data_IF_690512680761
#
_entry.id   IF_690512680761
#
_cell.length_a   1.000
_cell.length_b   1.000
_cell.length_c   1.000
_cell.angle_alpha   90.00
_cell.angle_beta   90.00
_cell.angle_gamma   90.00
#
_symmetry.space_group_name_H-M   'P 1'
#
loop_
_entity.id
_entity.type
_entity.pdbx_description
1 polymer ?
#
# COMPACT_ATOMS: atom_id res chain seq x y z
N UNK A 1 -24.47 -59.12 -37.05
CA UNK A 1 -23.08 -60.10 -37.39
C UNK A 1 -21.64 -59.17 -37.06
N UNK A 2 -20.69 -59.15 -36.19
CA UNK A 2 -18.99 -58.77 -36.13
C UNK A 2 -18.90 -57.73 -36.71
N UNK A 3 -18.58 -56.82 -36.41
CA UNK A 3 -16.46 -56.66 -35.57
C UNK A 3 -16.26 -55.92 -36.61
N UNK A 4 -15.33 -54.70 -36.23
CA UNK A 4 -13.96 -54.57 -36.17
C UNK A 4 -13.33 -53.05 -36.61
N UNK A 5 -13.11 -52.34 -35.34
CA UNK A 5 -11.63 -51.73 -34.89
C UNK A 5 -10.75 -50.71 -35.97
N UNK A 6 -11.11 -49.45 -35.22
CA UNK A 6 -10.04 -48.91 -35.41
C UNK A 6 -8.70 -48.84 -36.16
N UNK A 7 -7.59 -47.74 -37.10
CA UNK A 7 -6.31 -47.42 -36.42
C UNK A 7 -6.28 -45.71 -37.05
N UNK A 8 -5.27 -45.13 -36.64
CA UNK A 8 -5.28 -43.43 -36.51
C UNK A 8 -3.94 -43.35 -37.11
N UNK A 9 -3.43 -42.09 -37.80
CA UNK A 9 -2.08 -40.98 -37.65
C UNK A 9 -1.95 -41.15 -39.55
N UNK A 10 -1.77 -39.97 -40.07
CA UNK A 10 -0.94 -38.87 -40.01
C UNK A 10 -1.19 -37.96 -41.14
N UNK A 11 -0.96 -36.15 -40.61
CA UNK A 11 0.07 -35.29 -41.24
C UNK A 11 -0.43 -34.75 -43.08
N UNK A 12 -0.77 -33.58 -43.31
CA UNK A 12 0.08 -32.61 -43.20
C UNK A 12 -0.94 -32.49 -45.10
N UNK A 13 -0.85 -30.95 -45.87
CA UNK A 13 -0.85 -29.65 -45.33
C UNK A 13 -1.64 -28.72 -45.90
N UNK A 14 -1.71 -27.52 -45.06
CA UNK A 14 -1.70 -25.81 -45.86
C UNK A 14 -2.21 -25.83 -47.45
N UNK A 15 -3.26 -24.99 -47.32
CA UNK A 15 -3.34 -23.82 -48.28
C UNK A 15 -4.86 -23.00 -48.25
N UNK A 16 -5.12 -22.45 -47.22
CA UNK A 16 -6.23 -20.75 -47.92
C UNK A 16 -5.43 -19.65 -47.24
N UNK A 17 -5.11 -19.04 -48.43
CA UNK A 17 -5.29 -17.66 -48.60
C UNK A 17 -5.74 -16.44 -47.51
N UNK A 18 -4.28 -15.97 -46.71
CA UNK A 18 -4.68 -14.55 -46.39
C UNK A 18 -4.38 -13.47 -46.75
N UNK A 19 -6.13 -13.08 -46.69
CA UNK A 19 -6.17 -11.66 -47.51
C UNK A 19 -5.30 -10.69 -46.36
N UNK A 20 -4.27 -9.97 -46.76
CA UNK A 20 -3.47 -8.92 -46.20
C UNK A 20 -4.13 -7.77 -46.34
N UNK A 21 -5.04 -6.98 -45.44
CA UNK A 21 -5.17 -5.57 -44.94
C UNK A 21 -4.05 -5.41 -43.92
N UNK A 22 -2.80 -4.84 -44.33
CA UNK A 22 -2.03 -3.88 -43.74
C UNK A 22 -3.12 -3.56 -42.65
N UNK A 23 -3.07 -4.27 -41.82
CA UNK A 23 -3.73 -2.94 -40.71
C UNK A 23 -2.86 -2.31 -39.97
N UNK A 24 -2.40 -0.83 -39.82
CA UNK A 24 -1.35 0.04 -39.64
C UNK A 24 -1.88 -0.30 -37.72
N UNK A 25 -0.92 -0.13 -36.97
CA UNK A 25 -0.85 -0.45 -35.54
C UNK A 25 -1.52 0.98 -35.05
N UNK A 26 -2.19 1.28 -33.85
CA UNK A 26 -3.03 1.74 -33.24
C UNK A 26 -1.45 2.58 -32.47
N UNK A 27 -1.45 4.34 -32.07
CA UNK A 27 -0.76 5.01 -31.86
C UNK A 27 -1.07 5.82 -30.72
N UNK A 28 -0.95 6.02 -29.50
CA UNK A 28 -0.86 6.01 -27.95
C UNK A 28 -0.24 7.83 -28.18
N UNK A 29 -0.39 8.69 -27.81
CA UNK A 29 0.36 10.03 -27.38
C UNK A 29 -0.12 9.94 -26.07
N UNK A 30 0.80 10.35 -25.13
CA UNK A 30 1.16 10.20 -23.93
C UNK A 30 1.60 11.69 -22.96
N UNK A 31 1.23 12.01 -22.45
CA UNK A 31 1.41 13.30 -21.85
C UNK A 31 3.30 13.91 -21.30
N UNK A 32 3.66 12.85 -21.46
CA UNK A 32 4.95 12.72 -20.65
C UNK A 32 5.53 12.92 -22.13
N UNK A 33 5.52 13.25 -23.40
CA UNK A 33 5.67 13.15 -24.66
C UNK A 33 6.44 12.12 -25.60
N UNK A 34 5.90 11.14 -25.09
CA UNK A 34 5.98 9.51 -25.63
C UNK A 34 5.19 9.54 -26.49
N UNK A 35 5.41 8.37 -27.92
CA UNK A 35 4.33 8.04 -28.51
C UNK A 35 4.63 6.65 -28.92
N UNK A 36 3.90 5.98 -28.41
CA UNK A 36 3.65 4.49 -28.72
C UNK A 36 2.65 3.85 -29.52
N UNK A 37 3.30 3.05 -30.37
CA UNK A 37 2.83 2.46 -31.55
C UNK A 37 2.74 1.04 -31.16
N UNK A 38 1.32 0.62 -31.40
CA UNK A 38 0.69 -1.29 -30.75
C UNK A 38 -1.00 -1.38 -30.99
N UNK A 39 -1.32 -2.18 -30.16
CA UNK A 39 -2.87 -2.44 -30.47
C UNK A 39 -3.55 -2.26 -29.22
N UNK A 40 -4.64 -1.25 -29.45
CA UNK A 40 -5.48 -1.19 -28.12
C UNK A 40 -6.21 -2.41 -27.96
N UNK A 41 -6.09 -3.16 -26.34
CA UNK A 41 -6.51 -4.67 -26.61
C UNK A 41 -7.85 -4.51 -25.48
N UNK A 42 -8.05 -3.26 -24.72
CA UNK A 42 -9.04 -2.83 -24.43
C UNK A 42 -9.28 -1.60 -23.64
N UNK A 43 -10.49 -1.09 -23.68
CA UNK A 43 -11.04 0.29 -23.31
C UNK A 43 -12.29 0.05 -22.31
N UNK A 44 -12.25 1.10 -21.07
CA UNK A 44 -12.93 1.27 -20.09
C UNK A 44 -12.81 2.36 -19.78
N UNK A 45 -14.01 2.93 -19.66
CA UNK A 45 -13.98 5.03 -18.97
C UNK A 45 -12.85 5.69 -19.56
N UNK A 46 -12.44 5.41 -20.80
CA UNK A 46 -11.17 6.22 -21.25
C UNK A 46 -9.88 6.07 -20.67
N UNK A 47 -9.58 4.81 -19.78
CA UNK A 47 -8.47 4.08 -19.71
C UNK A 47 -8.08 3.03 -20.53
N UNK A 48 -7.13 3.26 -21.34
CA UNK A 48 -6.61 2.42 -22.13
C UNK A 48 -5.13 1.38 -21.89
N UNK A 49 -5.36 0.14 -22.02
CA UNK A 49 -4.47 -1.31 -22.33
C UNK A 49 -4.23 -1.04 -23.69
N UNK A 50 -2.78 -0.81 -23.48
CA UNK A 50 -2.03 -0.95 -25.10
C UNK A 50 -1.07 -1.91 -25.02
N UNK A 51 -1.22 -2.90 -26.11
CA UNK A 51 0.13 -3.70 -26.65
C UNK A 51 0.72 -3.09 -27.13
N UNK A 52 2.24 -2.80 -27.00
CA UNK A 52 3.61 -2.94 -27.07
C UNK A 52 4.85 -3.26 -27.68
N UNK A 53 5.57 -2.66 -27.88
CA UNK A 53 7.24 -3.42 -28.18
C UNK A 53 8.09 -2.20 -28.10
N UNK A 54 8.71 -3.12 -27.04
CA UNK A 54 10.26 -2.35 -26.68
C UNK A 54 11.10 -3.72 -27.19
N UNK A 55 11.94 -3.19 -27.89
CA UNK A 55 12.92 -4.09 -28.11
C UNK A 55 12.43 -5.28 -29.33
N UNK A 56 12.54 -6.42 -28.25
CA UNK A 56 11.97 -7.73 -28.72
C UNK A 56 10.46 -8.31 -27.82
N UNK A 57 10.08 -6.91 -26.91
CA UNK A 57 9.42 -7.81 -25.76
C UNK A 57 8.12 -6.86 -26.40
N UNK A 58 7.12 -7.55 -26.57
CA UNK A 58 5.74 -7.42 -26.46
C UNK A 58 5.60 -6.96 -24.68
N UNK A 59 4.71 -5.37 -24.68
CA UNK A 59 4.30 -4.90 -23.22
C UNK A 59 2.71 -5.13 -23.10
N UNK A 60 2.31 -5.14 -22.32
CA UNK A 60 1.05 -4.52 -22.45
C UNK A 60 0.63 -3.56 -20.93
N UNK A 61 0.32 -2.35 -21.24
CA UNK A 61 0.15 -1.50 -19.81
C UNK A 61 -1.04 -0.58 -19.85
N UNK A 62 -1.77 -0.52 -18.95
CA UNK A 62 -2.66 0.54 -18.54
C UNK A 62 -2.32 1.60 -18.47
N UNK A 63 -3.15 2.85 -19.37
CA UNK A 63 -3.04 4.05 -19.46
C UNK A 63 -4.12 4.97 -18.48
N UNK A 64 -4.21 5.95 -18.06
CA UNK A 64 -4.79 6.56 -17.64
C UNK A 64 -5.89 7.68 -18.57
N UNK A 65 -7.13 8.16 -18.42
CA UNK A 65 -6.70 9.31 -18.69
C UNK A 65 -6.16 10.19 -19.01
N UNK A 66 -5.77 10.77 -18.01
CA UNK A 66 -4.70 11.68 -17.25
C UNK A 66 -3.36 11.52 -18.12
N UNK A 67 -2.93 10.58 -18.14
CA UNK A 67 -1.60 10.47 -19.16
C UNK A 67 -2.07 10.03 -20.36
N UNK A 68 -2.72 10.19 -20.70
CA UNK A 68 -3.12 10.41 -22.75
C UNK A 68 -3.63 11.78 -22.96
N UNK A 69 -2.82 12.06 -24.23
CA UNK A 69 -3.35 13.35 -24.95
C UNK A 69 -3.82 12.37 -26.19
N UNK A 70 -3.71 11.56 -26.71
CA UNK A 70 -4.60 11.15 -27.90
C UNK A 70 -4.52 9.32 -27.99
N UNK A 71 -5.10 9.33 -28.27
CA UNK A 71 -5.50 7.84 -29.20
C UNK A 71 -6.09 8.11 -30.73
N UNK A 72 -5.00 7.47 -31.51
CA UNK A 72 -5.34 7.41 -32.67
C UNK A 72 -5.27 5.85 -33.50
N UNK A 73 -6.26 5.54 -33.75
CA UNK A 73 -6.51 4.07 -34.47
C UNK A 73 -6.55 4.24 -35.90
N UNK A 74 -6.33 3.26 -36.09
CA UNK A 74 -5.20 3.34 -37.47
C UNK A 74 -6.94 2.97 -38.98
N UNK A 75 -7.15 4.01 -39.40
CA UNK A 75 -7.54 4.83 -40.54
C UNK A 75 -7.22 5.80 -40.96
N UNK A 76 -7.06 5.33 -43.03
CA UNK A 76 -6.87 7.05 -43.47
C UNK A 76 -7.58 7.66 -43.26
N UNK A 77 -6.51 9.23 -42.61
CA UNK A 77 -6.89 10.08 -43.80
C UNK A 77 -5.78 11.17 -43.07
N UNK A 78 -4.91 11.99 -43.46
CA UNK A 78 -4.56 13.25 -43.51
C UNK A 78 -2.90 13.36 -42.45
N UNK A 79 -1.81 13.68 -43.40
CA UNK A 79 -0.61 14.67 -43.94
C UNK A 79 -0.19 15.16 -42.39
N UNK A 80 1.35 15.49 -42.32
CA UNK A 80 1.82 16.03 -41.26
C UNK A 80 2.05 17.14 -41.02
N UNK A 81 2.19 17.94 -39.85
CA UNK A 81 3.29 19.08 -39.71
C UNK A 81 4.65 18.59 -39.07
N UNK A 82 5.46 19.16 -39.07
CA UNK A 82 6.81 18.98 -38.73
C UNK A 82 7.38 20.28 -37.87
N UNK A 83 8.15 20.06 -36.68
CA UNK A 83 8.95 20.65 -35.94
C UNK A 83 8.67 21.97 -35.53
N UNK A 84 9.35 22.87 -34.27
CA UNK A 84 11.05 22.34 -33.94
C UNK A 84 10.64 22.76 -32.20
N UNK A 85 11.55 22.65 -31.50
CA UNK A 85 12.05 22.25 -30.05
C UNK A 85 11.57 23.26 -29.07
N UNK A 86 11.79 23.23 -27.67
CA UNK A 86 12.07 23.72 -26.79
C UNK A 86 12.97 23.29 -25.71
N UNK A 87 14.10 23.53 -25.47
CA UNK A 87 15.14 22.88 -24.51
C UNK A 87 14.83 22.60 -23.03
N UNK A 88 15.56 21.49 -22.79
CA UNK A 88 15.66 20.73 -21.79
C UNK A 88 16.58 22.03 -20.64
N UNK A 89 16.56 22.06 -19.64
CA UNK A 89 17.28 22.96 -18.71
C UNK A 89 16.74 21.63 -17.58
N UNK A 90 18.16 21.08 -17.45
CA UNK A 90 18.26 20.07 -16.49
C UNK A 90 18.15 20.93 -14.98
N UNK A 91 17.77 20.39 -14.28
CA UNK A 91 18.12 21.47 -12.58
C UNK A 91 19.29 20.50 -12.05
N UNK A 92 20.17 20.75 -11.72
CA UNK A 92 21.13 19.76 -10.95
C UNK A 92 20.45 20.25 -9.72
N UNK A 93 20.54 18.76 -8.45
CA UNK A 93 20.18 18.60 -7.46
C UNK A 93 21.58 18.99 -6.60
N UNK A 94 21.81 20.18 -6.22
CA UNK A 94 22.74 20.58 -4.93
C UNK A 94 22.68 19.16 -4.04
N UNK A 95 23.87 18.80 -3.52
CA UNK A 95 24.34 17.87 -2.62
C UNK A 95 23.86 18.43 -0.86
N UNK A 96 22.99 17.12 -0.69
CA UNK A 96 22.32 17.62 0.84
C UNK A 96 23.74 17.33 2.00
N UNK A 97 23.76 17.78 2.56
CA UNK A 97 25.01 18.12 3.79
C UNK A 97 25.05 16.59 4.90
N UNK A 98 26.05 16.55 4.51
CA UNK A 98 26.45 14.89 5.47
C UNK A 98 25.90 15.31 7.15
N UNK A 99 25.36 14.49 7.39
CA UNK A 99 25.35 14.03 8.88
C UNK A 99 26.05 13.92 9.78
N UNK A 100 26.81 14.46 10.64
CA UNK A 100 28.16 14.57 11.43
C UNK A 100 28.05 13.02 11.89
N UNK A 101 28.74 12.27 11.34
CA UNK A 101 28.80 10.68 11.90
C UNK A 101 29.25 10.72 13.70
N UNK A 102 28.20 10.60 14.48
CA UNK A 102 28.73 9.63 15.79
C UNK A 102 29.63 8.51 15.61
N UNK A 103 30.49 8.11 15.85
CA UNK A 103 31.48 7.09 15.50
C UNK A 103 31.14 6.13 16.84
N UNK A 104 29.56 5.52 15.86
CA UNK A 104 29.53 4.09 17.20
C UNK A 104 29.88 2.68 17.41
N UNK A 105 31.56 2.41 16.54
CA UNK A 105 31.64 1.13 16.41
C UNK A 105 31.39 0.23 15.32
N UNK A 106 32.48 -1.02 15.26
CA UNK A 106 31.31 -1.45 14.49
C UNK A 106 30.13 -2.52 14.76
N UNK A 107 29.85 -2.26 16.20
CA UNK A 107 28.42 -3.24 16.18
C UNK A 107 27.27 -3.07 16.32
N UNK A 108 26.25 -3.72 15.34
CA UNK A 108 25.12 -3.68 14.89
C UNK A 108 24.09 -3.24 15.68
N UNK A 109 23.28 -2.14 15.48
CA UNK A 109 22.66 -1.43 16.60
C UNK A 109 21.28 -1.46 15.93
N UNK A 110 20.13 -2.30 16.30
CA UNK A 110 18.94 -2.51 16.13
C UNK A 110 17.61 -1.59 16.61
N UNK A 111 16.82 -0.76 16.04
CA UNK A 111 15.55 -0.19 16.67
C UNK A 111 14.35 -1.53 16.28
N UNK A 112 13.51 -1.43 17.37
CA UNK A 112 12.33 -2.23 16.71
C UNK A 112 11.28 -0.75 16.75
N UNK A 113 10.55 -0.06 16.03
CA UNK A 113 9.48 0.54 15.51
C UNK A 113 8.09 -0.67 15.56
N UNK A 114 7.15 0.45 15.81
CA UNK A 114 5.76 -1.02 16.05
C UNK A 114 4.58 -0.04 14.93
N UNK A 115 4.06 -1.03 13.98
CA UNK A 115 3.02 -1.19 13.29
C UNK A 115 1.70 -1.15 14.13
N UNK A 116 1.13 -0.41 14.82
CA UNK A 116 0.11 -1.21 15.96
C UNK A 116 -1.30 0.00 15.55
N UNK A 117 -2.47 -1.24 15.96
CA UNK A 117 -3.54 -0.60 15.54
C UNK A 117 -3.97 -0.37 14.52
N UNK A 118 -4.76 0.49 13.74
CA UNK A 118 -5.83 0.84 12.65
C UNK A 118 -4.71 1.52 11.60
N UNK A 119 -4.78 1.12 10.51
CA UNK A 119 -3.77 1.28 9.27
C UNK A 119 -4.34 2.40 8.76
N UNK A 120 -3.58 3.68 8.67
CA UNK A 120 -3.64 4.95 8.62
C UNK A 120 -4.66 5.91 10.06
N UNK A 121 -4.78 4.99 11.02
CA UNK A 121 -4.73 6.09 12.22
C UNK A 121 -3.19 6.22 13.01
N UNK A 122 -3.31 4.92 13.33
CA UNK A 122 -2.40 4.55 14.51
C UNK A 122 -1.14 3.92 14.03
N UNK A 123 -1.20 3.50 13.01
CA UNK A 123 -0.29 2.75 11.53
C UNK A 123 -0.01 3.55 10.36
N UNK A 124 0.63 4.76 10.85
CA UNK A 124 0.41 5.53 9.62
C UNK A 124 1.84 6.17 9.08
N UNK A 125 1.79 6.50 8.19
CA UNK A 125 3.32 6.74 7.17
C UNK A 125 3.94 7.72 7.51
N UNK A 126 3.53 8.84 7.75
CA UNK A 126 3.75 9.85 9.15
C UNK A 126 4.86 10.20 9.93
N UNK A 127 4.32 8.92 10.85
CA UNK A 127 4.91 8.49 12.04
C UNK A 127 6.32 7.75 11.61
N UNK A 128 6.32 7.08 11.02
CA UNK A 128 7.52 6.40 9.98
C UNK A 128 8.62 7.49 9.41
N UNK A 129 8.09 7.71 9.13
CA UNK A 129 9.17 9.04 8.16
C UNK A 129 9.44 9.87 9.26
N UNK A 130 8.74 9.96 10.24
CA UNK A 130 9.22 11.51 10.84
C UNK A 130 10.66 10.56 12.21
N UNK A 131 10.13 8.99 12.22
CA UNK A 131 11.09 8.67 12.99
C UNK A 131 12.85 8.60 12.72
N UNK A 132 13.25 8.25 10.82
CA UNK A 132 13.82 8.19 10.15
C UNK A 132 14.72 8.96 11.04
N UNK A 133 15.13 10.54 11.00
CA UNK A 133 16.44 11.37 11.57
C UNK A 133 16.48 10.90 12.91
N UNK A 134 15.85 10.44 14.09
CA UNK A 134 15.80 9.82 15.12
C UNK A 134 16.54 8.36 15.36
N UNK A 135 16.44 8.02 14.29
CA UNK A 135 16.81 6.62 14.00
C UNK A 135 18.72 6.64 13.65
N UNK A 136 18.55 7.89 12.74
CA UNK A 136 19.52 8.34 12.33
C UNK A 136 20.67 8.96 13.65
N UNK A 137 19.77 9.72 14.37
CA UNK A 137 21.17 10.12 15.46
C UNK A 137 21.41 8.97 16.66
N UNK A 138 20.47 8.06 16.64
CA UNK A 138 20.62 6.77 17.21
C UNK A 138 21.92 5.98 17.05
N UNK A 139 22.27 6.05 15.54
CA UNK A 139 23.18 5.40 15.03
C UNK A 139 22.66 4.12 14.89
N UNK A 140 21.27 4.01 14.29
CA UNK A 140 20.74 2.78 14.04
C UNK A 140 21.32 2.09 12.82
N UNK A 141 21.47 0.87 12.41
CA UNK A 141 21.53 0.42 11.44
C UNK A 141 20.79 -0.86 10.87
N UNK A 142 19.96 -1.42 11.82
CA UNK A 142 18.67 -2.02 11.32
C UNK A 142 17.34 -1.70 12.40
N UNK A 143 16.31 -1.75 10.98
CA UNK A 143 15.38 -1.56 11.72
C UNK A 143 14.22 -2.94 11.68
N UNK A 144 13.79 -3.41 12.90
CA UNK A 144 12.77 -4.35 13.12
C UNK A 144 11.26 -3.39 12.84
N UNK A 145 10.95 -3.41 12.09
CA UNK A 145 9.23 -3.41 11.85
C UNK A 145 8.32 -4.44 12.68
N UNK A 146 7.84 -4.66 13.78
CA UNK A 146 6.88 -5.27 14.23
C UNK A 146 5.33 -4.75 13.90
N UNK A 147 4.62 -6.03 13.26
CA UNK A 147 3.35 -5.46 13.03
C UNK A 147 2.36 -5.95 14.05
N UNK A 148 1.64 -5.65 14.22
CA UNK A 148 0.57 -5.95 15.08
C UNK A 148 -0.85 -5.11 14.56
N UNK A 149 -1.21 -5.40 13.52
CA UNK A 149 -2.76 -4.97 13.18
C UNK A 149 -3.77 -5.84 11.99
N UNK A 150 -4.86 -5.50 12.35
CA UNK A 150 -6.05 -5.70 11.56
C UNK A 150 -6.72 -5.32 10.17
N UNK A 151 -5.35 -4.18 10.04
CA UNK A 151 -5.54 -3.60 9.17
C UNK A 151 -6.52 -2.86 9.24
N UNK A 152 -6.96 -1.60 8.10
CA UNK A 152 -7.78 0.06 8.16
C UNK A 152 -7.99 -0.22 6.73
N UNK A 153 -7.62 1.30 6.39
CA UNK A 153 -7.57 2.44 5.61
C UNK A 153 -6.49 1.94 3.96
N UNK A 154 -7.78 1.67 3.08
CA UNK A 154 -6.38 1.25 1.42
C UNK A 154 -5.66 2.17 1.30
N UNK A 155 -6.02 3.49 1.53
CA UNK A 155 -5.62 5.14 1.12
C UNK A 155 -4.30 5.08 1.74
N UNK A 156 -3.77 4.47 3.01
CA UNK A 156 -2.51 4.31 3.42
C UNK A 156 -1.60 3.33 2.88
N UNK A 157 -2.17 2.51 2.23
CA UNK A 157 -1.41 1.51 1.90
C UNK A 157 0.10 2.03 1.13
N UNK A 158 -0.15 2.26 -0.17
CA UNK A 158 1.02 2.70 -0.46
C UNK A 158 1.50 3.71 0.09
N UNK A 159 1.63 4.49 0.67
CA UNK A 159 2.00 5.46 1.39
C UNK A 159 2.70 4.89 2.74
N UNK A 160 2.62 3.89 3.50
CA UNK A 160 3.44 3.50 4.50
C UNK A 160 4.41 2.43 3.68
N UNK A 161 3.82 1.94 2.28
CA UNK A 161 4.95 0.70 1.76
C UNK A 161 6.09 1.48 1.05
N UNK A 162 5.82 3.03 0.57
CA UNK A 162 6.66 3.37 -0.15
C UNK A 162 8.05 4.17 1.12
N UNK A 163 7.81 4.38 1.91
CA UNK A 163 8.28 5.09 3.14
C UNK A 163 9.46 3.98 3.59
N UNK A 164 8.50 2.65 3.82
CA UNK A 164 9.42 1.59 3.78
C UNK A 164 10.68 0.98 2.90
N UNK A 165 9.93 1.38 1.22
CA UNK A 165 10.69 0.71 0.62
C UNK A 165 11.70 1.51 0.02
N UNK A 166 10.95 3.35 -0.47
CA UNK A 166 12.00 4.42 -0.76
C UNK A 166 13.01 5.08 0.64
N UNK A 167 12.22 4.83 1.34
CA UNK A 167 13.04 5.69 2.58
C UNK A 167 13.92 4.66 3.40
N UNK A 168 13.20 3.50 3.69
CA UNK A 168 14.24 2.85 5.06
C UNK A 168 15.12 2.02 4.60
N UNK A 169 14.72 1.13 3.56
CA UNK A 169 15.85 0.18 2.32
C UNK A 169 16.77 0.66 2.41
N UNK A 170 17.26 1.88 2.18
CA UNK A 170 18.06 2.31 1.59
C UNK A 170 19.36 2.79 2.57
N UNK A 171 18.77 3.09 3.89
CA UNK A 171 19.49 3.96 4.84
C UNK A 171 19.31 2.50 5.92
N UNK A 172 18.38 1.76 6.02
CA UNK A 172 18.69 0.45 7.12
C UNK A 172 18.04 -0.77 6.39
N UNK A 173 18.76 -1.94 7.08
CA UNK A 173 18.54 -3.22 7.25
C UNK A 173 16.87 -3.37 7.53
N UNK A 174 15.84 -3.81 6.61
CA UNK A 174 14.30 -3.64 7.37
C UNK A 174 14.14 -5.17 7.46
N UNK A 175 13.51 -5.44 8.77
CA UNK A 175 12.88 -6.59 9.04
C UNK A 175 11.36 -6.46 9.22
N UNK A 176 10.51 -7.37 9.07
CA UNK A 176 9.60 -7.41 9.33
C UNK A 176 9.03 -8.58 10.67
N UNK A 177 8.71 -7.84 11.58
CA UNK A 177 8.56 -9.40 12.33
C UNK A 177 7.09 -9.18 13.38
N UNK A 178 6.50 -10.09 12.45
CA UNK A 178 5.17 -10.23 12.76
C UNK A 178 3.90 -10.82 13.80
N UNK A 179 3.66 -10.10 14.34
CA UNK A 179 2.40 -10.50 15.61
C UNK A 179 0.70 -10.74 14.59
N UNK A 180 0.64 -9.63 14.17
CA UNK A 180 -0.66 -9.90 13.60
C UNK A 180 -0.48 -8.85 12.28
N UNK A 181 -0.56 -9.28 10.95
CA UNK A 181 -0.94 -8.44 9.91
C UNK A 181 -1.78 -8.70 8.52
N UNK A 182 -2.73 -8.25 8.93
CA UNK A 182 -4.32 -8.80 8.19
C UNK A 182 -4.82 -7.55 7.82
N UNK A 183 -5.09 -7.78 6.40
CA UNK A 183 -5.99 -6.93 5.76
C UNK A 183 -4.57 -5.83 5.21
N UNK A 184 -4.85 -4.01 5.24
CA UNK A 184 -4.11 -3.38 5.35
C UNK A 184 -2.62 -3.41 5.41
N UNK A 185 -2.40 -3.91 6.75
CA UNK A 185 -1.49 -4.32 7.68
C UNK A 185 -0.52 -5.17 6.64
N UNK A 186 -1.00 -6.40 6.20
CA UNK A 186 -0.11 -7.28 5.50
C UNK A 186 0.32 -6.35 4.37
N UNK A 187 -0.42 -5.62 3.82
CA UNK A 187 -0.16 -4.97 2.10
C UNK A 187 0.82 -3.80 2.58
N UNK A 188 0.97 -2.93 3.28
CA UNK A 188 1.24 -2.07 3.79
C UNK A 188 3.04 -2.68 4.13
N UNK A 189 2.71 -3.79 4.50
CA UNK A 189 4.14 -4.40 5.35
C UNK A 189 4.59 -5.24 4.07
N UNK A 190 4.26 -5.60 2.96
CA UNK A 190 4.49 -6.39 2.28
C UNK A 190 5.79 -6.35 1.55
N UNK A 191 6.45 -5.24 1.03
CA UNK A 191 7.33 -4.76 0.87
C UNK A 191 8.85 -4.81 1.53
N UNK A 192 8.94 -5.42 2.78
CA UNK A 192 9.91 -5.91 3.50
C UNK A 192 10.09 -7.70 3.09
N UNK A 193 11.27 -7.51 2.35
CA UNK A 193 11.81 -9.17 2.53
C UNK A 193 11.66 -9.82 3.25
N UNK A 194 12.83 -9.81 4.10
CA UNK A 194 12.91 -10.46 5.65
C UNK A 194 11.70 -10.33 6.67
N UNK A 195 11.05 -11.18 6.63
CA UNK A 195 10.30 -11.62 7.31
C UNK A 195 10.22 -12.66 8.43
N UNK A 196 9.68 -12.20 9.92
CA UNK A 196 9.63 -13.21 10.88
C UNK A 196 8.60 -12.97 11.62
N UNK A 197 7.86 -14.47 11.86
CA UNK A 197 6.71 -14.67 12.32
C UNK A 197 6.92 -14.70 13.66
N UNK A 198 6.00 -14.28 14.50
CA UNK A 198 5.83 -14.66 16.61
C UNK A 198 5.10 -15.75 16.32
N UNK A 199 4.81 -17.25 16.79
CA UNK A 199 4.62 -18.24 17.18
C UNK A 199 3.60 -18.17 16.96
N UNK A 200 2.25 -16.92 16.92
CA UNK A 200 0.86 -17.53 17.01
C UNK A 200 0.37 -16.36 15.89
N UNK A 201 1.43 -16.18 15.15
CA UNK A 201 1.74 -14.67 14.05
C UNK A 201 0.77 -14.76 12.56
N UNK A 202 -0.14 -14.05 12.20
CA UNK A 202 -0.37 -14.33 10.69
C UNK A 202 -0.49 -13.27 9.74
N UNK A 203 -0.59 -13.92 8.40
CA UNK A 203 0.25 -12.50 8.09
C UNK A 203 -1.08 -12.58 6.50
N UNK A 204 -1.87 -11.98 5.96
CA UNK A 204 -2.98 -11.79 4.81
C UNK A 204 -3.97 -11.51 4.42
N UNK A 205 -5.32 -12.32 4.17
CA UNK A 205 -6.76 -11.51 4.47
C UNK A 205 -7.12 -10.28 4.05
N UNK A 206 -6.47 -10.13 2.67
CA UNK A 206 -6.22 -8.54 2.31
C UNK A 206 -7.77 -8.16 1.44
N UNK A 207 -8.92 -8.86 1.68
CA UNK A 207 -9.60 -8.60 1.21
C UNK A 207 -10.50 -7.02 1.59
N UNK A 208 -11.09 -6.62 0.96
CA UNK A 208 -11.43 -4.68 0.56
C UNK A 208 -12.80 -4.92 0.98
N UNK A 209 -13.19 -3.94 1.70
CA UNK A 209 -15.01 -3.95 2.50
C UNK A 209 -14.71 -2.42 2.29
N UNK A 210 -16.10 -1.88 1.84
CA UNK A 210 -16.74 -0.55 1.89
C UNK A 210 -18.14 -0.56 2.90
N UNK A 211 -18.83 0.56 3.82
CA UNK A 211 -19.89 1.13 4.09
C UNK A 211 -19.88 0.01 5.52
N UNK A 212 -21.18 -0.63 5.04
CA UNK A 212 -21.87 -2.14 6.30
C UNK A 212 -21.11 -3.26 5.28
N UNK A 213 -19.95 -3.70 5.45
CA UNK A 213 -19.28 -4.75 5.03
C UNK A 213 -19.76 -5.49 3.57
N UNK A 214 -19.84 -4.50 2.92
CA UNK A 214 -20.09 -4.34 1.15
C UNK A 214 -18.56 -5.20 0.53
N UNK A 215 -18.63 -5.91 0.09
CA UNK A 215 -16.98 -6.27 -1.06
C UNK A 215 -16.52 -5.04 -1.81
N UNK A 216 -15.61 -4.10 -1.81
CA UNK A 216 -15.18 -3.34 -2.60
C UNK A 216 -15.23 -4.50 -4.22
N UNK A 217 -15.90 -3.63 -5.04
CA UNK A 217 -15.79 -3.98 -6.73
C UNK A 217 -15.79 -3.26 -7.61
N UNK A 218 -15.12 -3.96 -9.02
CA UNK A 218 -15.23 -2.83 -10.20
C UNK A 218 -13.85 -2.51 -10.09
N UNK A 219 -13.54 -1.29 -10.48
CA UNK A 219 -12.78 -0.26 -10.34
C UNK A 219 -11.70 -0.08 -9.22
N UNK A 220 -12.42 0.03 -7.84
CA UNK A 220 -11.70 0.48 -6.83
C UNK A 220 -11.29 -0.77 -6.59
N UNK A 221 -11.16 -2.12 -6.88
CA UNK A 221 -10.85 -3.45 -6.56
C UNK A 221 -9.94 -3.07 -6.93
N UNK A 222 -9.65 -3.38 -8.49
CA UNK A 222 -8.63 -3.50 -9.70
C UNK A 222 -7.46 -2.35 -9.23
N UNK A 223 -7.67 -1.09 -8.60
CA UNK A 223 -6.68 -0.50 -8.44
C UNK A 223 -6.14 -1.11 -7.14
N UNK A 224 -6.43 -1.42 -6.87
CA UNK A 224 -6.02 -2.07 -5.06
C UNK A 224 -5.30 -3.74 -5.28
N UNK A 225 -6.25 -4.19 -6.36
CA UNK A 225 -5.27 -5.66 -6.82
C UNK A 225 -3.89 -4.87 -7.75
N UNK A 226 -3.54 -4.20 -8.33
CA UNK A 226 -3.17 -3.60 -9.45
C UNK A 226 -1.63 -2.75 -8.73
N UNK A 227 -2.10 -1.82 -7.57
CA UNK A 227 -1.12 -1.21 -6.85
C UNK A 227 -0.33 -2.24 -5.83
N UNK A 228 -0.95 -3.88 -5.53
CA UNK A 228 -0.36 -4.57 -4.84
C UNK A 228 0.61 -5.47 -5.76
N UNK A 229 0.30 -5.96 -7.05
CA UNK A 229 1.31 -6.28 -8.00
C UNK A 229 2.10 -6.01 -8.19
N UNK A 230 1.96 -4.20 -8.13
CA UNK A 230 3.67 -3.19 -8.23
C UNK A 230 4.28 -3.52 -7.09
N UNK A 231 3.63 -3.52 -5.66
CA UNK A 231 4.25 -4.04 -4.39
C UNK A 231 4.54 -5.03 -4.29
N UNK A 232 4.31 -6.10 -5.07
CA UNK A 232 5.04 -7.65 -5.03
C UNK A 232 5.95 -7.57 -6.03
N UNK A 233 5.91 -7.12 -7.20
CA UNK A 233 7.04 -6.92 -7.98
C UNK A 233 8.61 -6.43 -6.93
N UNK A 234 8.41 -5.20 -6.22
CA UNK A 234 9.14 -4.09 -6.04
C UNK A 234 9.75 -4.99 -4.61
N UNK A 235 9.02 -5.83 -3.55
CA UNK A 235 9.48 -6.52 -3.39
C UNK A 235 9.92 -8.52 -3.30
N UNK A 236 10.70 -8.45 -4.48
CA UNK A 236 11.38 -9.39 -5.43
C UNK A 236 10.18 -10.59 -4.63
N UNK A 237 8.57 -10.58 -4.59
CA UNK A 237 7.53 -11.52 -4.46
C UNK A 237 6.71 -11.78 -5.47
N UNK A 238 6.48 -13.18 -6.05
CA UNK A 238 5.45 -13.51 -6.83
C UNK A 238 4.19 -12.90 -6.41
N UNK A 239 3.51 -12.13 -7.65
CA UNK A 239 2.32 -11.44 -7.28
C UNK A 239 0.84 -12.15 -7.47
N UNK A 240 0.86 -13.48 -7.29
CA UNK A 240 0.22 -14.52 -7.50
C UNK A 240 -0.45 -14.70 -5.50
N UNK A 241 0.95 -14.33 -4.83
CA UNK A 241 0.48 -14.73 -3.27
C UNK A 241 -0.45 -13.62 -2.75
N UNK A 242 -0.10 -12.23 -3.05
CA UNK A 242 -0.94 -11.13 -2.43
C UNK A 242 -1.86 -11.12 -3.39
N UNK A 243 -2.25 -11.50 -4.55
CA UNK A 243 -3.95 -11.63 -4.63
C UNK A 243 -4.58 -12.50 -4.82
N UNK A 244 -4.33 -13.86 -4.45
CA UNK A 244 -4.35 -14.89 -3.56
C UNK A 244 -5.17 -14.37 -1.89
N UNK A 245 -4.14 -13.39 -1.00
CA UNK A 245 -4.85 -13.16 0.09
C UNK A 245 -5.94 -11.89 -0.23
N UNK A 246 -5.75 -11.46 -1.62
CA UNK A 246 -6.88 -10.18 -1.58
C UNK A 246 -8.37 -10.75 -2.03
N UNK A 247 -8.60 -11.81 -3.14
CA UNK A 247 -9.49 -12.22 -3.57
C UNK A 247 -9.71 -14.11 -3.59
N UNK A 248 -10.76 -14.16 -3.61
CA UNK A 248 -11.00 -15.62 -3.81
C UNK A 248 -10.44 -16.11 -5.12
N UNK A 249 -10.23 -18.00 -5.20
CA UNK A 249 -10.50 -18.21 -6.23
C UNK A 249 -11.49 -19.00 -7.14
N UNK A 250 -12.21 -18.81 -6.59
CA UNK A 250 -14.01 -18.80 -7.95
C UNK A 250 -14.42 -18.03 -8.26
N UNK A 251 -14.39 -18.16 -9.88
CA UNK A 251 -14.77 -18.07 -11.01
C UNK A 251 -16.09 -17.29 -10.96
N UNK A 252 -17.04 -17.93 -9.97
CA UNK A 252 -18.34 -17.32 -9.32
C UNK A 252 -18.19 -15.76 -8.74
N UNK A 253 -17.35 -15.83 -8.15
CA UNK A 253 -16.53 -14.48 -6.97
C UNK A 253 -16.04 -13.30 -8.10
N UNK A 254 -15.36 -13.62 -8.89
CA UNK A 254 -14.21 -12.73 -9.91
C UNK A 254 -15.32 -11.89 -11.04
N UNK A 255 -16.72 -12.95 -11.26
CA UNK A 255 -18.57 -12.18 -11.93
C UNK A 255 -18.75 -11.19 -10.94
N UNK A 256 -18.98 -11.76 -9.84
CA UNK A 256 -19.54 -10.97 -8.70
C UNK A 256 -18.94 -9.75 -8.03
N UNK A 257 -17.54 -9.83 -8.30
CA UNK A 257 -16.43 -8.50 -8.24
C UNK A 257 -16.27 -7.47 -9.43
N UNK A 258 -17.04 -8.32 -10.38
CA UNK A 258 -16.58 -7.45 -11.58
C UNK A 258 -15.31 -7.04 -11.65
N UNK A 259 -14.49 -8.04 -12.23
CA UNK A 259 -12.83 -7.94 -12.08
C UNK A 259 -12.63 -8.80 -13.20
N UNK A 260 -11.46 -8.69 -13.92
CA UNK A 260 -11.01 -9.47 -14.84
C UNK A 260 -10.09 -10.67 -14.49
N UNK A 261 -9.89 -11.76 -14.91
CA UNK A 261 -9.00 -13.10 -14.37
C UNK A 261 -7.80 -11.84 -14.51
N UNK A 262 -5.94 -12.61 -13.56
CA UNK A 262 -6.34 -13.85 -12.85
C UNK A 262 -7.27 -13.57 -11.66
N UNK A 263 -7.46 -14.88 -11.38
CA UNK A 263 -8.25 -15.32 -9.79
C UNK A 263 -7.81 -14.92 -9.19
N UNK A 264 -7.98 -15.36 -7.65
CA UNK A 264 -7.48 -15.40 -6.45
C UNK A 264 -6.71 -16.84 -6.50
N UNK A 265 -6.87 -17.73 -7.19
CA UNK A 265 -6.18 -19.00 -6.94
C UNK A 265 -4.62 -19.40 -7.26
N UNK A 266 -4.21 -20.06 -5.89
CA UNK A 266 -2.89 -20.23 -5.48
C UNK A 266 -2.27 -21.67 -5.52
N UNK A 267 -1.55 -21.85 -6.79
CA UNK A 267 -0.66 -23.47 -5.76
C UNK A 267 0.81 -23.37 -5.56
N UNK A 268 1.53 -23.90 -5.34
CA UNK A 268 2.88 -24.31 -5.65
C UNK A 268 3.51 -25.25 -5.32
N UNK A 269 4.50 -25.72 -6.10
CA UNK A 269 5.58 -26.95 -5.79
C UNK A 269 6.62 -26.32 -5.04
N UNK A 270 7.29 -27.05 -4.22
CA UNK A 270 8.95 -27.05 -2.94
C UNK A 270 9.20 -28.21 -4.07
N UNK A 271 10.74 -27.41 -4.67
CA UNK A 271 11.60 -28.55 -4.32
C UNK A 271 12.30 -29.52 -3.59
N UNK A 272 12.35 -30.67 -3.53
CA UNK A 272 12.73 -31.03 -2.32
C UNK A 272 14.49 -31.28 -1.56
N UNK A 273 15.14 -31.00 -2.60
CA UNK A 273 16.49 -30.76 -2.58
C UNK A 273 17.01 -29.34 -2.13
N UNK A 274 16.32 -28.18 -2.58
CA UNK A 274 16.45 -27.05 -2.92
C UNK A 274 15.91 -25.86 -1.74
N UNK A 275 14.51 -26.62 -1.70
CA UNK A 275 13.35 -25.85 -0.69
C UNK A 275 12.90 -24.69 -1.63
N UNK A 276 13.77 -24.58 -2.62
CA UNK A 276 12.91 -23.28 -3.42
C UNK A 276 11.12 -24.19 -3.75
N UNK A 277 10.48 -22.70 -4.11
CA UNK A 277 9.31 -22.50 -3.98
C UNK A 277 8.60 -22.12 -5.20
N UNK A 278 8.05 -22.76 -6.02
CA UNK A 278 7.69 -22.19 -7.35
C UNK A 278 6.20 -22.15 -7.40
N UNK A 279 5.66 -20.63 -7.49
CA UNK A 279 4.34 -20.18 -7.30
C UNK A 279 3.46 -20.46 -8.62
N UNK A 280 2.30 -21.08 -8.75
CA UNK A 280 1.21 -21.00 -9.71
C UNK A 280 0.41 -20.32 -9.56
N UNK A 281 -0.36 -19.39 -10.29
CA UNK A 281 -1.50 -18.80 -9.92
C UNK A 281 -3.03 -19.61 -10.87
N UNK A 282 -3.32 -20.75 -10.27
CA UNK A 282 -4.02 -21.75 -10.97
C UNK A 282 -3.80 -22.86 -9.82
N UNK A 283 -4.43 -23.93 -10.06
CA UNK A 283 -4.23 -25.42 -9.30
C UNK A 283 -3.36 -26.38 -9.57
N UNK A 284 -2.14 -26.05 -10.74
CA UNK A 284 -1.52 -27.33 -11.03
C UNK A 284 -0.13 -27.15 -10.35
N UNK A 285 -0.07 -26.70 -9.03
CA UNK A 285 0.91 -27.49 -8.49
C UNK A 285 0.09 -28.28 -6.94
N UNK A 286 1.48 -28.84 -6.86
CA UNK A 286 0.82 -30.25 -5.57
C UNK A 286 0.81 -29.53 -4.21
N UNK A 287 0.53 -28.58 -4.16
CA UNK A 287 0.12 -27.65 -3.10
C UNK A 287 -0.76 -26.58 -2.83
N UNK A 288 -1.89 -26.88 -2.81
CA UNK A 288 -3.33 -25.93 -2.96
C UNK A 288 -3.21 -24.66 -2.10
N UNK A 289 -3.20 -23.45 -1.48
CA UNK A 289 -3.21 -22.73 -0.61
C UNK A 289 -4.42 -22.36 -0.37
N UNK A 290 -5.15 -22.03 -1.43
CA UNK A 290 -6.60 -21.46 -1.32
C UNK A 290 -8.01 -22.49 -1.69
N UNK A 291 -8.09 -23.78 -1.58
CA UNK A 291 -8.85 -24.92 -1.63
C UNK A 291 -10.22 -24.56 -2.17
N UNK A 292 -10.97 -24.47 -2.65
CA UNK A 292 -12.49 -24.28 -3.34
C UNK A 292 -13.41 -24.66 -1.99
N UNK A 293 -13.34 -25.25 -1.09
CA UNK A 293 -14.33 -25.94 -0.21
C UNK A 293 -13.47 -25.02 1.81
N UNK A 294 -12.37 -24.60 1.47
CA UNK A 294 -12.31 -23.31 2.72
C UNK A 294 -11.93 -22.02 2.62
N UNK A 295 -11.63 -21.40 3.83
CA UNK A 295 -11.29 -20.11 3.81
C UNK A 295 -10.76 -19.87 2.11
N UNK A 296 -10.87 -19.36 0.96
CA UNK A 296 -10.58 -18.93 -0.05
C UNK A 296 -9.89 -17.90 -0.13
N UNK A 297 -9.19 -17.08 0.80
CA UNK A 297 -8.40 -15.92 1.12
C UNK A 297 -7.26 -16.83 1.60
N UNK A 298 -5.87 -16.09 1.21
CA UNK A 298 -5.07 -16.86 1.91
C UNK A 298 -4.43 -15.68 3.02
N UNK A 299 -4.27 -16.68 4.11
CA UNK A 299 -3.91 -16.33 5.28
C UNK A 299 -2.92 -17.18 5.58
N UNK A 300 -1.70 -17.01 6.09
CA UNK A 300 -0.32 -17.66 6.14
C UNK A 300 -0.38 -17.49 8.26
N UNK A 301 -0.55 -18.54 8.81
CA UNK A 301 0.02 -18.67 10.32
C UNK A 301 1.44 -18.92 10.06
N UNK A 302 2.52 -18.78 11.09
CA UNK A 302 3.62 -19.57 11.12
C UNK A 302 4.30 -20.68 10.08
N UNK A 303 3.67 -21.44 10.56
CA UNK A 303 4.16 -22.69 10.11
C UNK A 303 3.88 -22.65 8.41
N UNK A 304 3.21 -22.00 8.30
CA UNK A 304 2.88 -22.39 6.46
C UNK A 304 3.69 -21.04 5.99
N UNK A 305 3.85 -20.23 6.66
CA UNK A 305 5.22 -19.24 5.97
C UNK A 305 6.05 -20.29 6.00
N UNK A 306 6.59 -20.49 7.04
CA UNK A 306 8.11 -20.89 6.58
C UNK A 306 8.08 -22.43 5.94
N UNK A 307 7.07 -22.91 5.85
CA UNK A 307 6.98 -24.37 4.96
C UNK A 307 7.33 -23.56 3.29
N UNK A 308 6.08 -23.07 2.88
CA UNK A 308 6.25 -21.73 1.71
C UNK A 308 7.51 -20.69 1.78
N UNK A 309 8.60 -21.21 2.43
CA UNK A 309 9.54 -19.70 2.22
C UNK A 309 9.30 -18.34 2.21
N UNK A 310 7.77 -17.56 2.67
CA UNK A 310 7.03 -17.02 2.76
C UNK A 310 8.19 -15.87 3.94
N UNK A 311 8.67 -16.76 5.07
CA UNK A 311 9.41 -16.19 6.25
C UNK A 311 10.34 -16.64 6.16
N UNK A 312 11.32 -15.84 7.03
CA UNK A 312 12.72 -16.68 7.40
C UNK A 312 12.91 -17.35 8.52
N UNK A 313 11.63 -17.92 9.22
CA UNK A 313 11.31 -18.59 10.46
C UNK A 313 10.60 -17.97 11.69
N UNK A 314 10.40 -18.09 12.63
CA UNK A 314 9.55 -18.04 13.83
C UNK A 314 10.51 -18.06 14.72
N UNK A 315 10.20 -16.47 15.47
CA UNK A 315 11.06 -16.04 16.87
C UNK A 315 10.27 -15.37 17.70
N UNK A 316 10.35 -15.64 19.06
CA UNK A 316 9.57 -15.37 20.16
C UNK A 316 9.93 -14.10 21.01
N UNK A 317 10.74 -13.98 20.62
CA UNK A 317 11.58 -12.86 20.71
C UNK A 317 12.60 -11.72 20.58
N UNK A 318 12.99 -10.75 20.96
CA UNK A 318 13.66 -9.56 19.96
C UNK A 318 15.31 -10.14 20.32
N UNK A 319 15.65 -11.00 21.62
CA UNK A 319 17.17 -11.28 21.07
C UNK A 319 17.04 -12.66 20.11
N UNK A 320 15.88 -13.55 19.94
CA UNK A 320 15.66 -14.79 19.32
C UNK A 320 15.68 -13.90 17.59
N UNK A 321 15.47 -13.31 17.79
CA UNK A 321 14.85 -12.39 16.33
C UNK A 321 16.67 -11.87 15.91
N UNK A 322 17.17 -11.51 16.62
CA UNK A 322 18.88 -10.57 16.55
C UNK A 322 19.52 -12.05 15.87
N UNK A 323 19.59 -13.09 16.72
CA UNK A 323 20.25 -14.34 16.24
C UNK A 323 19.85 -14.93 15.44
N UNK A 324 18.53 -15.25 15.02
CA UNK A 324 17.80 -15.76 13.43
C UNK A 324 18.63 -14.71 12.58
N UNK A 325 18.41 -13.07 12.36
CA UNK A 325 18.77 -12.45 11.29
C UNK A 325 20.42 -13.05 11.35
N UNK A 326 21.27 -13.47 12.02
CA UNK A 326 22.60 -14.17 12.14
C UNK A 326 23.59 -13.23 13.31
N UNK A 327 22.98 -12.31 14.23
CA UNK A 327 24.20 -11.44 14.71
C UNK A 327 24.57 -12.30 16.25
N UNK A 328 25.83 -12.57 16.22
CA UNK A 328 26.35 -13.11 17.71
C UNK A 328 26.30 -11.29 18.29
N UNK A 329 26.85 -10.59 18.29
CA UNK A 329 27.21 -9.13 18.52
C UNK A 329 26.20 -8.09 18.20
N UNK A 330 25.34 -7.66 19.21
CA UNK A 330 24.24 -6.54 18.30
C UNK A 330 23.82 -5.72 19.86
N UNK A 331 23.17 -4.36 19.65
CA UNK A 331 22.69 -3.40 20.57
C UNK A 331 21.53 -3.38 20.30
N UNK A 332 20.76 -3.35 20.82
CA UNK A 332 19.11 -2.91 20.78
C UNK A 332 18.87 -1.20 21.57
N UNK A 333 18.87 -0.54 20.60
CA UNK A 333 18.77 0.70 20.75
C UNK A 333 17.58 1.49 21.80
N UNK A 334 17.74 1.45 22.68
CA UNK A 334 16.73 2.91 23.52
C UNK A 334 17.09 2.24 25.36
N UNK A 335 16.07 2.44 25.81
CA UNK A 335 15.81 2.38 27.09
C UNK A 335 14.71 1.38 27.38
N UNK A 336 14.72 0.73 28.49
CA UNK A 336 13.77 -0.07 29.75
C UNK A 336 12.74 0.49 29.59
N UNK A 337 11.27 0.37 28.90
CA UNK A 337 10.22 0.85 29.30
C UNK A 337 9.19 -0.10 30.27
N UNK A 338 8.43 0.25 31.37
CA UNK A 338 7.17 -1.30 31.81
C UNK A 338 6.32 -1.76 30.84
N UNK A 339 6.64 -3.09 30.93
CA UNK A 339 5.40 -3.48 29.80
C UNK A 339 5.94 -3.56 28.41
N UNK A 340 6.74 -3.06 28.12
CA UNK A 340 7.75 -3.16 26.77
C UNK A 340 8.35 -4.34 26.98
N UNK A 341 8.16 -5.93 26.08
CA UNK A 341 9.30 -6.50 26.13
C UNK A 341 10.60 -6.16 25.00
N UNK A 342 11.02 -5.30 25.07
CA UNK A 342 12.29 -4.59 24.23
C UNK A 342 12.54 -2.89 24.85
N UNK A 343 13.82 -3.06 24.48
CA UNK A 343 14.19 -1.07 24.74
C UNK A 343 13.21 -0.56 23.41
N UNK A 344 12.72 0.92 24.31
CA UNK A 344 12.25 1.75 23.38
C UNK A 344 13.35 2.63 23.01
N UNK A 345 13.65 2.66 21.61
CA UNK A 345 14.31 3.94 21.03
C UNK A 345 13.56 5.35 21.19
N UNK A 346 14.29 6.63 20.65
CA UNK A 346 13.63 7.74 20.40
C UNK A 346 12.61 7.25 19.50
N UNK A 347 12.64 6.68 18.49
CA UNK A 347 12.22 6.79 17.06
C UNK A 347 11.01 5.93 17.66
N UNK A 348 11.09 4.66 18.31
CA UNK A 348 9.38 4.02 19.13
C UNK A 348 9.06 4.75 20.12
N UNK A 349 9.38 5.80 20.52
CA UNK A 349 8.84 6.45 22.01
C UNK A 349 7.82 7.66 21.11
N UNK A 350 8.49 8.14 19.93
CA UNK A 350 7.51 9.28 19.09
C UNK A 350 6.20 8.46 18.41
N UNK A 351 6.90 7.27 17.96
CA UNK A 351 5.59 6.34 17.32
C UNK A 351 4.54 5.77 18.74
N UNK A 352 4.84 5.54 19.71
CA UNK A 352 3.82 5.12 20.77
C UNK A 352 3.62 6.57 21.09
N UNK A 353 3.85 8.13 21.26
CA UNK A 353 3.54 9.03 21.19
C UNK A 353 2.67 9.37 20.35
N UNK A 354 2.52 9.08 18.99
CA UNK A 354 1.87 9.28 17.81
C UNK A 354 0.38 8.42 18.08
N UNK A 355 0.64 7.31 18.51
CA UNK A 355 -0.55 6.32 18.49
C UNK A 355 -1.22 6.89 19.84
N UNK A 356 -1.28 7.01 20.89
CA UNK A 356 -1.92 7.61 21.81
C UNK A 356 -2.47 8.58 21.59
N UNK A 357 -1.70 9.97 20.94
CA UNK A 357 -2.01 11.39 20.42
C UNK A 357 -3.49 11.11 19.48
N UNK A 358 -3.13 10.25 18.25
CA UNK A 358 -4.43 10.13 17.57
C UNK A 358 -5.89 9.33 17.98
N UNK A 359 -5.43 8.66 19.20
CA UNK A 359 -6.43 7.70 19.81
C UNK A 359 -7.42 8.77 20.56
N UNK A 360 -6.66 9.33 21.61
CA UNK A 360 -7.17 10.45 22.14
C UNK A 360 -8.04 11.73 21.42
N UNK A 361 -7.22 11.92 20.29
CA UNK A 361 -8.28 13.00 19.47
C UNK A 361 -9.27 12.15 18.83
N UNK A 362 -9.19 10.90 18.42
CA UNK A 362 -10.20 10.36 18.10
C UNK A 362 -11.66 10.26 18.92
N UNK A 363 -11.05 10.15 20.07
CA UNK A 363 -12.34 9.86 21.09
C UNK A 363 -12.37 10.81 21.75
N UNK A 364 -11.98 12.22 21.54
CA UNK A 364 -12.08 13.61 21.79
C UNK A 364 -13.34 14.30 20.93
N UNK A 365 -12.73 13.94 19.79
CA UNK A 365 -13.45 14.58 18.46
C UNK A 365 -14.70 15.28 18.50
N UNK A 366 -15.64 14.46 18.61
CA UNK A 366 -17.26 13.86 18.63
C UNK A 366 -17.83 15.73 19.49
N UNK A 367 -16.86 15.48 21.26
CA UNK A 367 -17.26 16.18 22.10
C UNK A 367 -16.62 17.64 21.84
N UNK A 368 -15.46 17.59 21.10
CA UNK A 368 -15.09 18.97 20.38
C UNK A 368 -15.69 19.56 19.42
N UNK A 369 -16.25 19.04 18.45
CA UNK A 369 -17.47 19.59 17.41
C UNK A 369 -18.73 19.20 18.09
N UNK A 370 -19.42 18.93 19.40
CA UNK A 370 -19.98 19.17 19.49
C UNK A 370 -20.43 20.62 20.65
N UNK A 371 -19.02 20.81 21.12
CA UNK A 371 -19.00 22.06 22.10
C UNK A 371 -18.93 23.18 21.21
N UNK A 372 -17.88 23.04 20.46
CA UNK A 372 -18.25 24.21 19.33
C UNK A 372 -19.78 24.73 18.81
N UNK A 373 -20.31 23.75 18.23
CA UNK A 373 -21.79 23.70 17.82
C UNK A 373 -22.79 24.19 18.87
N UNK A 374 -22.40 23.91 20.23
CA UNK A 374 -23.22 24.29 21.26
C UNK A 374 -22.73 26.08 21.31
N UNK A 375 -21.35 26.37 21.81
CA UNK A 375 -21.28 27.42 21.99
C UNK A 375 -21.20 28.65 20.55
N UNK A 376 -21.50 28.32 19.33
CA UNK A 376 -22.02 28.96 17.95
C UNK A 376 -22.95 29.41 18.16
N UNK A 377 -24.02 28.14 18.98
CA UNK A 377 -25.73 28.52 18.81
C UNK A 377 -26.11 29.13 19.99
N UNK A 378 -25.50 29.03 21.13
CA UNK A 378 -25.57 30.15 22.10
C UNK A 378 -25.25 31.32 21.96
N UNK A 379 -24.35 31.65 21.18
CA UNK A 379 -23.69 33.09 20.69
C UNK A 379 -25.24 33.73 19.72
N UNK A 380 -25.36 32.64 18.77
CA UNK A 380 -26.24 33.33 17.83
C UNK A 380 -27.83 33.55 18.73
N UNK A 381 -28.17 33.08 20.09
CA UNK A 381 -29.55 33.13 20.22
C UNK A 381 -29.27 34.28 21.43
N UNK A 382 -27.74 34.74 21.73
CA UNK A 382 -27.60 35.96 22.81
C UNK A 382 -27.92 36.88 22.13
N UNK A 383 -28.93 38.16 23.02
CA UNK A 383 -29.26 39.33 22.36
C UNK A 383 -28.40 40.23 23.22
N UNK A 384 -27.63 40.18 24.39
CA UNK A 384 -26.85 40.80 25.21
C UNK A 384 -25.39 40.38 24.78
N UNK A 385 -25.04 41.40 24.25
CA UNK A 385 -23.01 41.55 23.80
C UNK A 385 -22.33 41.03 24.29
N UNK A 386 -22.05 41.68 25.58
CA UNK A 386 -21.18 40.71 26.41
C UNK A 386 -21.21 39.34 26.85
N UNK A 387 -22.81 38.38 27.12
CA UNK A 387 -22.92 37.05 26.89
C UNK A 387 -22.12 36.25 25.57
N UNK A 388 -22.90 37.12 24.90
CA UNK A 388 -22.48 36.71 23.67
C UNK A 388 -21.01 36.78 22.80
N UNK A 389 -20.33 37.60 23.20
CA UNK A 389 -18.65 37.23 23.47
C UNK A 389 -18.19 36.21 24.17
N UNK A 390 -18.73 36.23 25.02
CA UNK A 390 -18.17 35.27 25.71
C UNK A 390 -18.71 33.37 25.36
N UNK A 391 -19.17 33.08 24.86
CA UNK A 391 -19.99 32.33 23.77
C UNK A 391 -19.14 32.24 22.15
N UNK A 392 -18.47 33.26 21.83
CA UNK A 392 -17.78 33.41 20.76
C UNK A 392 -16.18 32.98 21.04
N UNK A 393 -15.77 33.56 22.38
CA UNK A 393 -14.45 33.08 22.82
C UNK A 393 -14.05 31.57 23.24
N UNK A 394 -15.41 31.00 23.69
CA UNK A 394 -15.15 29.33 24.10
C UNK A 394 -15.39 28.80 22.54
N UNK A 395 -16.20 28.87 21.48
CA UNK A 395 -16.17 29.04 20.57
C UNK A 395 -15.19 29.01 19.19
N UNK A 396 -14.04 29.83 19.72
CA UNK A 396 -12.55 29.94 19.31
C UNK A 396 -11.77 29.03 19.76
N UNK A 397 -12.35 28.60 21.28
CA UNK A 397 -10.71 27.79 21.77
C UNK A 397 -11.40 26.16 21.28
N UNK A 398 -12.69 25.95 20.92
CA UNK A 398 -12.81 24.62 20.60
C UNK A 398 -12.42 24.32 18.60
N UNK A 399 -12.52 25.56 17.96
CA UNK A 399 -11.96 25.71 16.40
C UNK A 399 -10.95 25.43 16.62
N UNK A 400 -9.41 26.09 17.62
CA UNK A 400 -8.42 26.28 17.53
C UNK A 400 -7.77 24.53 18.24
N UNK A 401 -8.68 24.06 19.10
CA UNK A 401 -8.56 22.73 19.29
C UNK A 401 -8.56 21.54 17.99
N UNK A 402 -10.03 21.97 17.22
CA UNK A 402 -10.13 21.24 15.48
C UNK A 402 -8.77 21.50 15.01
N UNK A 403 -8.28 22.68 14.98
CA UNK A 403 -7.02 23.16 14.11
C UNK A 403 -6.13 22.44 14.61
N UNK A 404 -5.50 22.03 15.74
CA UNK A 404 -4.27 21.69 16.14
C UNK A 404 -4.33 19.85 15.92
N UNK A 405 -5.21 19.49 15.94
CA UNK A 405 -6.17 18.17 15.77
C UNK A 405 -5.84 18.01 13.95
N UNK A 406 -6.14 18.64 13.75
CA UNK A 406 -6.23 18.89 11.71
C UNK A 406 -4.47 18.98 11.56
N UNK A 407 -3.50 20.01 12.08
CA UNK A 407 -2.04 20.33 12.07
C UNK A 407 -1.50 18.55 12.28
N UNK A 408 -1.98 18.20 13.07
CA UNK A 408 -1.06 16.83 13.93
C UNK A 408 -1.38 15.79 13.07
N UNK A 409 -2.96 15.29 12.77
CA UNK A 409 -3.33 14.20 12.17
C UNK A 409 -3.77 14.26 10.96
N UNK A 410 -3.39 14.68 9.66
CA UNK A 410 -3.46 14.60 8.34
C UNK A 410 -4.76 13.99 7.57
N UNK A 411 -4.84 12.74 8.48
CA UNK A 411 -6.04 11.84 8.22
C UNK A 411 -7.56 12.40 8.53
N UNK A 412 -7.30 13.52 9.82
CA UNK A 412 -8.74 13.87 10.31
C UNK A 412 -8.72 15.36 9.12
N UNK A 413 -8.16 15.71 8.30
CA UNK A 413 -8.39 16.81 7.41
C UNK A 413 -9.44 16.22 6.10
N UNK A 414 -8.64 14.96 5.75
CA UNK A 414 -9.49 13.83 4.74
C UNK A 414 -11.00 13.93 4.95
N UNK A 415 -11.48 13.10 6.58
CA UNK A 415 -12.33 12.85 6.67
C UNK A 415 -13.66 13.82 7.39
N UNK A 416 -12.94 14.80 7.87
CA UNK A 416 -13.94 15.81 8.40
C UNK A 416 -13.55 17.23 7.50
N UNK A 417 -13.40 17.12 6.86
CA UNK A 417 -13.04 18.15 5.32
C UNK A 417 -12.56 19.47 6.45
N UNK A 418 -11.71 19.30 7.23
CA UNK A 418 -10.96 20.13 7.99
C UNK A 418 -9.60 21.29 7.17
N UNK A 419 -10.42 21.32 6.43
CA UNK A 419 -9.19 22.01 5.28
C UNK A 419 -9.04 23.78 5.85
N UNK A 420 -7.67 24.76 5.35
CA UNK A 420 -7.91 25.73 5.62
C UNK A 420 -9.21 26.68 5.54
N UNK A 421 -9.66 26.32 4.12
CA UNK A 421 -10.72 27.30 3.86
C UNK A 421 -12.10 27.08 5.05
N UNK A 422 -12.39 25.51 5.60
CA UNK A 422 -13.23 25.58 6.52
C UNK A 422 -13.24 26.43 7.89
N UNK A 423 -11.74 26.43 8.20
CA UNK A 423 -11.24 27.31 9.72
C UNK A 423 -11.40 28.60 9.17
N UNK A 424 -11.19 29.38 7.93
CA UNK A 424 -11.55 31.13 7.66
C UNK A 424 -12.80 31.13 8.07
N UNK A 425 -14.13 30.27 6.99
CA UNK A 425 -15.03 30.24 7.15
C UNK A 425 -15.50 30.51 8.45
N UNK A 426 -15.17 29.47 9.00
CA UNK A 426 -15.85 29.65 10.66
C UNK A 426 -15.16 31.01 11.61
N UNK A 427 -14.31 30.91 11.14
CA UNK A 427 -13.18 32.63 11.84
C UNK A 427 -14.27 33.61 11.26
N UNK A 428 -14.61 34.29 10.17
CA UNK A 428 -15.47 34.69 9.47
C UNK A 428 -16.86 35.24 10.18
N UNK A 429 -17.40 34.01 10.06
CA UNK A 429 -18.87 33.42 10.99
C UNK A 429 -18.68 34.26 12.52
N UNK A 430 -17.82 33.46 13.34
CA UNK A 430 -17.19 33.77 14.42
C UNK A 430 -17.30 35.26 14.51
N UNK A 431 -16.44 36.38 13.49
CA UNK A 431 -16.46 37.74 13.36
C UNK A 431 -17.87 38.33 13.00
N UNK A 432 -18.28 37.83 12.85
CA UNK A 432 -19.73 38.29 12.10
C UNK A 432 -21.22 38.28 13.35
N UNK A 433 -20.86 37.27 14.10
CA UNK A 433 -21.65 37.15 15.41
C UNK A 433 -21.00 38.46 16.35
N UNK A 434 -20.00 38.93 16.25
CA UNK A 434 -19.11 39.78 17.01
C UNK A 434 -19.55 41.33 17.05
N UNK A 435 -20.19 41.20 15.54
CA UNK A 435 -21.03 42.46 15.58
C UNK A 435 -22.36 42.82 15.88
#
# INVERSE_FOLDING_TARGET
MKILRTFTILAAALALSLSALAARADTLKLRDGRTLEGTVTREVDGYIWFSYKVGDLVQERMFAPSEIVQLSRGTADASPIEEAPVGGAAATADPAAKPETTDFGRVRRLAILTGEGMVGMQMAAKPLEDAIPLLQQEGVTDVVYKVNSGGGYLLEIQKISDVLHFKYKPLFRTVAWIESAISAAAMSSYCLEEIYFMPNGNFGGCTGWSGSLDAVKGRGLEEVLLAMERISARANRNPAIMRAMQISGSPDVMQQLGISPPSGELSANIDPRTGEVTWFQDQSGKHVLNPKHGVMILTFDALEAEKFKFSRGTVRTHDELARQMGYTEYVFVGKPVRGVAWPVSKAEEAQIEWRRGISEAQARFGEIVTSYQAAVQQAQSSQDKTIRGSFINRARGHLNSLRNIAKRFPIFVMFYNLNPDFFEEQEEMLRRLAR
#
